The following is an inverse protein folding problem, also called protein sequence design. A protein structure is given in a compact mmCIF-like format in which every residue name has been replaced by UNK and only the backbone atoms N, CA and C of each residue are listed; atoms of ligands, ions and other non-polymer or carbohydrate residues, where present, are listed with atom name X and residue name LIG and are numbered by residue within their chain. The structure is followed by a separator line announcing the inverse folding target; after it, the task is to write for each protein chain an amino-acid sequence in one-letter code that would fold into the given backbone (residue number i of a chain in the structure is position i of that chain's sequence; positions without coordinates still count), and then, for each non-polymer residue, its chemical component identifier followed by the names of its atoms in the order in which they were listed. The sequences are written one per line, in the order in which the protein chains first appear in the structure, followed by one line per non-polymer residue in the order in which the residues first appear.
data_IF_108157650899
#
_entry.id   IF_108157650899
#
_cell.length_a   1.000
_cell.length_b   1.000
_cell.length_c   1.000
_cell.angle_alpha   90.00
_cell.angle_beta   90.00
_cell.angle_gamma   90.00
#
_symmetry.space_group_name_H-M   'P 1'
#
loop_
_entity.id
_entity.type
_entity.pdbx_description
1 polymer ?
#
# COMPACT_ATOMS: atom_id res chain seq x y z
N UNK A 1 -13.69 -29.18 -12.13
CA UNK A 1 -12.31 -29.42 -11.36
C UNK A 1 -11.20 -28.38 -12.26
N UNK A 2 -11.42 -28.18 -13.09
CA UNK A 2 -10.66 -26.98 -13.73
C UNK A 2 -10.97 -25.81 -13.25
N UNK A 3 -11.97 -25.35 -13.23
CA UNK A 3 -12.70 -23.82 -12.52
C UNK A 3 -12.51 -23.44 -11.14
N UNK A 4 -11.69 -24.34 -10.28
CA UNK A 4 -11.75 -24.24 -8.80
C UNK A 4 -10.72 -24.07 -8.74
N UNK A 5 -9.90 -24.42 -9.29
CA UNK A 5 -8.14 -24.49 -9.82
C UNK A 5 -8.03 -22.85 -9.73
N UNK A 6 -8.69 -22.73 -11.21
CA UNK A 6 -8.79 -21.20 -11.62
C UNK A 6 -8.94 -20.20 -10.48
N UNK A 7 -10.32 -20.19 -10.06
CA UNK A 7 -10.46 -19.58 -8.68
C UNK A 7 -9.63 -19.31 -7.28
N UNK A 8 -8.63 -20.69 -7.22
CA UNK A 8 -7.44 -20.37 -6.28
C UNK A 8 -6.25 -19.74 -6.63
N UNK A 9 -6.44 -19.73 -7.56
CA UNK A 9 -5.51 -19.06 -8.73
C UNK A 9 -5.01 -17.58 -8.95
N UNK A 10 -6.90 -17.21 -9.09
CA UNK A 10 -6.68 -15.95 -8.93
C UNK A 10 -7.13 -15.24 -7.05
N UNK A 11 -7.91 -16.00 -6.66
CA UNK A 11 -7.59 -15.92 -5.20
C UNK A 11 -5.84 -15.18 -4.72
N UNK A 12 -5.13 -16.10 -4.70
CA UNK A 12 -3.92 -16.53 -4.54
C UNK A 12 -3.29 -15.43 -5.37
N UNK A 13 -3.46 -14.89 -6.76
CA UNK A 13 -2.85 -13.66 -6.96
C UNK A 13 -3.09 -12.00 -6.31
N UNK A 14 -4.57 -12.37 -5.86
CA UNK A 14 -5.22 -11.32 -5.30
C UNK A 14 -4.17 -10.82 -3.75
N UNK A 15 -4.64 -12.00 -3.40
CA UNK A 15 -3.79 -11.98 -2.00
C UNK A 15 -2.13 -11.69 -2.12
N UNK A 16 -1.24 -11.62 -3.00
CA UNK A 16 -0.09 -11.18 -3.41
C UNK A 16 -0.24 -9.75 -4.15
N UNK A 17 -1.08 -9.43 -4.12
CA UNK A 17 -1.54 -7.80 -4.45
C UNK A 17 -1.53 -6.97 -3.74
N UNK A 18 -2.79 -7.73 -2.71
CA UNK A 18 -2.80 -6.71 -1.77
C UNK A 18 -1.63 -6.57 -0.07
N UNK A 19 -1.66 -7.81 0.01
CA UNK A 19 -0.28 -8.04 1.71
C UNK A 19 0.94 -7.39 1.22
N UNK A 20 1.65 -7.32 -0.58
CA UNK A 20 2.72 -6.28 -0.42
C UNK A 20 2.55 -4.87 -0.23
N UNK A 21 1.21 -4.58 -1.15
CA UNK A 21 1.00 -3.00 -0.64
C UNK A 21 0.98 -3.00 0.73
N UNK A 22 0.44 -4.02 1.95
CA UNK A 22 0.05 -3.94 3.31
C UNK A 22 1.58 -3.86 3.82
N UNK A 23 2.24 -4.78 3.32
CA UNK A 23 3.63 -4.79 3.53
C UNK A 23 4.93 -3.70 3.40
N UNK A 24 4.39 -2.89 2.34
CA UNK A 24 5.05 -1.85 2.01
C UNK A 24 4.42 -0.39 2.69
N UNK A 25 3.32 -0.52 3.75
CA UNK A 25 2.94 0.32 4.52
C UNK A 25 3.25 0.52 6.06
N UNK A 26 3.58 -1.17 6.20
CA UNK A 26 3.81 -1.57 7.59
C UNK A 26 5.51 -0.83 8.01
N UNK A 27 6.33 -1.27 7.08
CA UNK A 27 7.56 -0.72 6.45
C UNK A 27 7.99 0.55 6.80
N UNK A 28 6.78 1.32 5.96
CA UNK A 28 7.15 2.66 5.95
C UNK A 28 6.37 3.58 7.34
N UNK A 29 5.45 2.82 7.88
CA UNK A 29 4.95 3.39 8.96
C UNK A 29 6.08 3.33 10.28
N UNK A 30 6.48 2.29 10.38
CA UNK A 30 7.55 1.66 11.28
C UNK A 30 9.23 2.65 11.45
N UNK A 31 9.42 3.20 10.12
CA UNK A 31 10.66 3.68 9.86
C UNK A 31 10.25 5.66 10.29
N UNK A 32 8.90 5.90 9.52
CA UNK A 32 8.18 7.37 10.13
C UNK A 32 8.60 7.11 11.43
N UNK A 33 7.96 6.35 12.32
CA UNK A 33 7.95 6.32 13.40
C UNK A 33 9.04 6.62 13.87
N UNK A 34 10.15 5.87 13.57
CA UNK A 34 11.86 6.61 14.00
C UNK A 34 12.01 7.72 14.02
N UNK A 35 11.36 8.23 13.23
CA UNK A 35 11.66 9.78 12.14
C UNK A 35 10.84 11.13 12.94
N UNK A 36 9.81 10.44 13.18
CA UNK A 36 8.80 11.33 13.93
C UNK A 36 9.06 12.04 14.80
N UNK A 37 10.02 12.48 15.46
CA UNK A 37 10.91 13.13 16.71
C UNK A 37 11.50 14.12 16.22
N UNK A 38 10.89 15.29 15.60
CA UNK A 38 11.33 16.72 15.63
C UNK A 38 11.17 17.93 14.28
N UNK A 39 10.04 18.82 15.04
CA UNK A 39 9.96 19.88 14.77
C UNK A 39 8.39 20.26 13.63
N UNK A 40 7.57 20.49 14.80
CA UNK A 40 6.36 21.71 14.28
C UNK A 40 6.16 22.42 13.48
N UNK A 41 8.04 23.11 13.27
CA UNK A 41 8.25 24.43 12.45
C UNK A 41 8.09 24.08 10.63
N UNK A 42 8.54 22.34 10.35
CA UNK A 42 9.22 21.78 9.56
C UNK A 42 8.02 22.25 8.47
N UNK A 43 6.74 22.12 8.36
CA UNK A 43 5.29 21.60 8.23
C UNK A 43 5.16 23.24 6.99
N UNK A 44 5.19 23.84 7.54
CA UNK A 44 5.29 25.68 6.51
C UNK A 44 6.04 25.24 5.24
N UNK A 45 7.46 24.79 5.38
CA UNK A 45 8.46 25.06 4.10
C UNK A 45 8.41 24.33 3.23
N UNK A 46 7.15 23.09 3.70
CA UNK A 46 6.96 21.43 2.81
C UNK A 46 6.12 22.42 2.31
N UNK A 47 5.17 23.40 2.01
CA UNK A 47 3.87 23.84 1.52
C UNK A 47 4.10 24.35 0.30
N UNK A 48 5.30 24.90 -0.06
CA UNK A 48 5.90 25.86 -1.29
C UNK A 48 6.34 24.60 -2.42
N UNK A 49 6.73 23.25 -1.94
CA UNK A 49 7.25 22.52 -2.94
C UNK A 49 5.87 22.08 -3.23
N UNK A 50 5.45 21.74 -4.98
CA UNK A 50 4.57 21.38 -5.53
C UNK A 50 4.75 19.88 -5.67
N UNK A 51 3.34 19.85 -5.13
CA UNK A 51 3.12 17.57 -5.04
C UNK A 51 3.06 17.59 -6.15
N UNK A 52 3.76 15.98 -6.85
CA UNK A 52 3.78 15.18 -7.76
C UNK A 52 2.60 15.04 -8.60
N UNK A 53 2.05 15.32 -10.17
CA UNK A 53 0.76 15.40 -10.30
C UNK A 53 0.44 13.69 -10.27
N UNK A 54 -1.12 13.70 -10.30
CA UNK A 54 -1.73 12.12 -9.71
C UNK A 54 -1.47 11.17 -11.42
N UNK A 55 -1.74 12.18 -12.44
CA UNK A 55 -1.76 11.69 -13.79
C UNK A 55 -0.07 11.04 -14.09
N UNK A 56 0.69 11.08 -14.09
CA UNK A 56 2.17 10.50 -13.57
C UNK A 56 2.00 8.85 -13.39
N UNK A 57 1.15 8.51 -12.83
CA UNK A 57 0.75 7.11 -12.66
C UNK A 57 0.46 6.26 -14.02
N UNK A 58 0.26 7.09 -15.26
CA UNK A 58 0.20 6.13 -16.51
C UNK A 58 1.08 5.67 -16.64
N UNK A 59 2.44 6.44 -16.05
CA UNK A 59 4.06 5.81 -16.17
C UNK A 59 4.77 5.44 -14.42
N UNK A 60 4.45 4.39 -13.79
CA UNK A 60 4.74 4.26 -12.59
C UNK A 60 6.15 5.00 -12.04
N UNK A 61 7.02 4.05 -12.93
CA UNK A 61 8.36 4.49 -12.62
C UNK A 61 8.80 5.95 -12.98
N UNK A 62 8.25 6.83 -13.46
CA UNK A 62 8.43 7.97 -13.51
C UNK A 62 7.75 8.83 -12.71
N UNK A 63 6.49 8.62 -12.26
CA UNK A 63 5.88 8.94 -10.88
C UNK A 63 7.13 9.22 -9.80
N UNK A 64 7.71 7.56 -9.63
CA UNK A 64 8.53 6.94 -8.53
C UNK A 64 9.99 8.23 -8.49
N UNK A 65 10.21 8.41 -9.56
CA UNK A 65 11.85 8.80 -9.94
C UNK A 65 11.08 10.67 -9.83
N UNK A 66 9.97 11.00 -9.89
CA UNK A 66 9.25 12.76 -9.51
C UNK A 66 9.61 12.60 -8.34
N UNK A 67 9.00 12.06 -7.43
CA UNK A 67 8.58 11.75 -5.98
C UNK A 67 10.08 11.73 -5.45
N UNK A 68 10.56 10.81 -5.52
CA UNK A 68 12.33 11.19 -5.56
C UNK A 68 13.04 12.34 -5.85
N UNK A 69 12.62 12.79 -6.27
CA UNK A 69 13.09 14.06 -6.94
C UNK A 69 13.04 15.19 -5.31
N UNK A 70 11.66 15.69 -5.57
CA UNK A 70 10.56 16.50 -4.49
C UNK A 70 10.84 15.93 -3.15
N UNK A 71 11.46 14.88 -2.91
CA UNK A 71 11.50 14.43 -1.52
C UNK A 71 13.12 14.83 -1.33
N UNK A 72 13.81 14.63 -2.22
CA UNK A 72 15.59 15.34 -2.28
C UNK A 72 15.63 16.54 -2.28
N UNK A 73 14.47 17.69 -2.61
CA UNK A 73 14.31 19.22 -2.11
C UNK A 73 13.64 19.16 -0.74
N UNK A 74 13.12 18.52 -0.58
CA UNK A 74 12.54 18.48 0.57
C UNK A 74 13.66 18.30 1.80
N UNK A 75 13.86 17.45 1.42
CA UNK A 75 15.52 16.79 2.30
C UNK A 75 16.51 17.96 2.93
N UNK A 76 16.53 18.64 1.93
CA UNK A 76 17.44 19.55 1.46
C UNK A 76 17.56 21.00 2.48
N UNK A 77 16.54 20.89 3.01
CA UNK A 77 15.67 21.94 3.71
C UNK A 77 15.60 21.66 5.56
N UNK A 78 16.52 20.64 5.17
CA UNK A 78 16.57 20.10 7.19
C UNK A 78 18.24 19.67 6.99
N UNK A 79 18.75 19.82 8.18
CA UNK A 79 19.74 19.09 9.00
C UNK A 79 19.63 17.79 8.95
N UNK A 80 19.83 17.17 8.08
CA UNK A 80 19.60 15.36 8.30
C UNK A 80 21.10 14.96 8.57
N UNK A 81 21.23 13.84 9.29
CA UNK A 81 22.53 13.30 9.32
C UNK A 81 22.13 12.11 7.97
N UNK A 82 23.96 11.83 7.99
CA UNK A 82 24.16 10.46 7.25
C UNK A 82 23.45 9.26 7.60
N UNK A 83 22.84 8.95 9.08
CA UNK A 83 22.51 8.07 9.12
C UNK A 83 20.54 7.97 9.07
N UNK A 84 20.15 9.27 8.78
CA UNK A 84 18.88 9.54 8.67
C UNK A 84 18.84 9.58 6.90
N UNK A 85 19.52 9.72 6.36
CA UNK A 85 19.90 10.17 4.91
C UNK A 85 20.18 8.21 4.68
N UNK A 86 20.48 7.38 5.25
CA UNK A 86 20.63 5.94 5.07
C UNK A 86 19.14 5.06 5.70
N UNK A 87 19.01 5.34 6.28
CA UNK A 87 17.76 4.92 6.83
C UNK A 87 16.28 5.14 5.84
N UNK A 88 16.31 6.55 5.43
CA UNK A 88 15.61 6.99 3.76
C UNK A 88 15.98 6.29 2.92
N UNK A 89 16.93 6.16 2.11
CA UNK A 89 17.12 5.50 1.59
C UNK A 89 16.94 4.09 1.06
N UNK A 90 16.85 3.70 2.12
CA UNK A 90 16.33 1.73 2.68
C UNK A 90 15.06 2.17 2.65
N UNK A 91 14.41 2.74 3.00
CA UNK A 91 13.26 2.92 3.02
C UNK A 91 12.35 3.19 1.60
N UNK A 92 12.96 3.70 0.85
CA UNK A 92 12.53 4.20 -0.79
C UNK A 92 12.61 2.96 -1.73
N UNK A 93 14.09 2.24 -1.12
CA UNK A 93 14.03 0.64 -1.74
C UNK A 93 13.12 -0.58 -1.64
N UNK A 94 13.03 -0.16 0.01
CA UNK A 94 11.69 -1.29 0.03
C UNK A 94 10.53 -1.05 -0.42
N UNK A 95 9.73 0.24 -0.25
CA UNK A 95 8.65 0.73 -1.18
C UNK A 95 8.58 0.02 -2.50
N UNK A 96 9.43 0.61 -2.96
CA UNK A 96 10.13 0.54 -4.63
C UNK A 96 9.84 -1.01 -4.68
N UNK A 97 10.59 -1.79 -4.03
CA UNK A 97 10.31 -3.54 -4.04
C UNK A 97 9.24 -3.84 -3.57
N UNK A 98 8.34 -3.38 -2.69
CA UNK A 98 7.12 -3.60 -2.75
C UNK A 98 5.53 -3.62 -3.85
N UNK A 99 6.24 -2.53 -4.43
CA UNK A 99 5.30 -1.62 -4.83
C UNK A 99 5.16 -2.09 -6.50
N UNK A 100 6.57 -3.15 -6.63
CA UNK A 100 6.85 -3.49 -8.18
C UNK A 100 5.87 -5.58 -7.93
N UNK A 101 5.97 -5.67 -6.65
CA UNK A 101 5.72 -7.46 -6.13
C UNK A 101 3.99 -7.14 -6.84
N UNK A 102 3.76 -6.12 -5.94
CA UNK A 102 2.29 -5.60 -6.33
C UNK A 102 1.79 -5.49 -7.26
N UNK A 103 2.94 -4.85 -8.23
CA UNK A 103 2.14 -4.26 -9.56
C UNK A 103 1.85 -5.79 -10.67
N UNK A 104 3.31 -6.65 -9.95
CA UNK A 104 3.27 -8.57 -10.93
C UNK A 104 2.58 -8.77 -10.84
N UNK A 105 1.74 -8.90 -9.50
CA UNK A 105 0.72 -9.37 -8.49
C UNK A 105 -0.77 -9.22 -9.09
N UNK A 106 -0.41 -7.66 -9.18
CA UNK A 106 -2.07 -7.25 -10.10
C UNK A 106 -2.17 -7.80 -11.29
N UNK A 107 -0.93 -7.99 -11.85
CA UNK A 107 -1.47 -8.28 -13.97
C UNK A 107 -1.57 -9.40 -13.96
N UNK A 108 -0.81 -10.22 -12.88
CA UNK A 108 -1.35 -11.70 -12.84
C UNK A 108 -2.88 -11.82 -11.83
N UNK A 109 -3.12 -11.34 -11.08
CA UNK A 109 -4.44 -11.46 -11.17
C UNK A 109 -5.59 -11.03 -11.95
N UNK A 110 -5.69 -9.91 -12.69
CA UNK A 110 -6.28 -9.48 -13.65
C UNK A 110 -6.51 -10.45 -14.78
N UNK A 111 -5.16 -11.29 -15.31
CA UNK A 111 -5.14 -12.61 -15.86
C UNK A 111 -6.35 -13.64 -15.48
N UNK A 112 -5.58 -13.69 -14.30
CA UNK A 112 -6.77 -15.43 -13.51
C UNK A 112 -8.02 -14.78 -13.22
N UNK A 113 -8.23 -13.67 -12.83
CA UNK A 113 -9.87 -13.19 -13.17
C UNK A 113 -10.82 -13.20 -13.89
N UNK A 114 -9.78 -12.53 -15.17
CA UNK A 114 -10.34 -13.20 -16.92
C UNK A 114 -10.83 -14.38 -17.17
N UNK A 115 -9.73 -15.64 -16.44
CA UNK A 115 -10.22 -16.93 -17.03
C UNK A 115 -11.16 -17.09 -16.33
N UNK A 116 -11.63 -16.74 -14.76
CA UNK A 116 -12.39 -16.97 -14.34
C UNK A 116 -14.07 -16.43 -14.98
N UNK A 117 -13.78 -15.14 -15.09
CA UNK A 117 -14.54 -14.49 -15.57
C UNK A 117 -15.42 -15.08 -17.19
N UNK A 118 -14.43 -15.52 -17.87
CA UNK A 118 -15.03 -16.15 -18.95
C UNK A 118 -15.59 -17.45 -18.93
N UNK A 119 -14.98 -18.06 -17.98
CA UNK A 119 -15.75 -19.58 -17.88
C UNK A 119 -17.44 -19.18 -16.95
N UNK A 120 -17.58 -18.67 -16.10
CA UNK A 120 -18.53 -18.11 -15.17
C UNK A 120 -19.56 -17.35 -15.61
N UNK A 121 -19.31 -16.26 -16.86
CA UNK A 121 -20.10 -15.32 -17.55
C UNK A 121 -19.49 -14.96 -18.89
N UNK A 122 -19.81 -15.84 -19.68
CA UNK A 122 -19.65 -16.20 -21.16
C UNK A 122 -20.07 -15.12 -22.01
N UNK A 123 -21.14 -14.81 -21.84
CA UNK A 123 -21.79 -13.68 -21.85
C UNK A 123 -21.99 -12.30 -21.98
N UNK A 124 -21.47 -12.12 -20.81
CA UNK A 124 -20.62 -10.42 -19.84
C UNK A 124 -19.96 -10.04 -21.59
N UNK A 125 -20.06 -8.92 -21.12
CA UNK A 125 -18.85 -7.96 -21.73
C UNK A 125 -17.76 -7.17 -21.17
N UNK A 126 -16.87 -6.88 -21.70
CA UNK A 126 -15.84 -7.16 -21.32
C UNK A 126 -15.26 -5.21 -20.49
N UNK A 127 -16.09 -4.59 -20.50
CA UNK A 127 -16.65 -3.50 -19.86
C UNK A 127 -16.72 -3.51 -18.16
N UNK A 128 -17.51 -4.87 -18.16
CA UNK A 128 -18.44 -4.90 -16.90
C UNK A 128 -17.05 -6.13 -16.37
N UNK A 129 -16.09 -6.56 -17.08
CA UNK A 129 -15.09 -7.22 -16.00
C UNK A 129 -14.28 -5.95 -15.78
N UNK A 130 -13.36 -4.97 -16.63
CA UNK A 130 -12.96 -4.16 -16.11
C UNK A 130 -13.59 -3.28 -14.90
N UNK A 131 -14.67 -3.15 -14.72
CA UNK A 131 -15.55 -2.22 -13.71
C UNK A 131 -15.45 -3.55 -12.59
N UNK A 132 -15.22 -4.50 -12.62
CA UNK A 132 -15.26 -5.52 -11.94
C UNK A 132 -13.52 -5.58 -11.44
N UNK A 133 -12.50 -5.74 -12.01
CA UNK A 133 -11.26 -5.49 -11.84
C UNK A 133 -11.02 -3.89 -10.53
N UNK A 134 -11.16 -2.94 -11.09
CA UNK A 134 -11.56 -1.72 -10.57
C UNK A 134 -12.01 -1.44 -9.36
N UNK A 135 -12.84 -2.12 -9.19
CA UNK A 135 -14.10 -2.43 -7.62
C UNK A 135 -13.25 -3.30 -7.11
N UNK A 136 -12.58 -4.39 -7.27
CA UNK A 136 -11.63 -5.35 -6.61
C UNK A 136 -10.59 -4.41 -5.87
N UNK A 137 -9.40 -4.04 -6.82
CA UNK A 137 -8.60 -3.31 -6.59
C UNK A 137 -9.27 -2.16 -5.32
N UNK A 138 -9.80 -1.21 -6.00
CA UNK A 138 -10.27 -0.23 -4.73
C UNK A 138 -10.70 -0.80 -3.58
N UNK A 139 -11.36 -2.04 -3.03
CA UNK A 139 -11.49 -2.72 -2.51
C UNK A 139 -10.35 -3.41 -1.54
N UNK A 140 -9.31 -4.05 -2.26
CA UNK A 140 -8.31 -4.12 -1.66
C UNK A 140 -7.31 -3.24 -1.06
N UNK A 141 -7.33 -1.82 -2.15
CA UNK A 141 -6.19 -0.98 -0.97
C UNK A 141 -7.28 -0.38 0.07
N UNK A 142 -8.57 -0.22 -0.25
CA UNK A 142 -9.19 -0.19 1.05
C UNK A 142 -8.62 -0.78 2.45
N UNK A 143 -9.05 -1.73 2.07
CA UNK A 143 -8.31 -3.14 3.12
C UNK A 143 -6.99 -2.38 3.81
N UNK A 144 -6.06 -2.58 2.95
CA UNK A 144 -4.81 -2.22 3.97
C UNK A 144 -5.00 -0.94 4.39
N UNK A 145 -5.62 0.21 4.15
CA UNK A 145 -5.79 1.02 4.49
C UNK A 145 -6.48 1.54 5.88
N UNK A 146 -7.60 0.73 5.94
CA UNK A 146 -8.39 0.27 7.11
C UNK A 146 -7.76 -0.70 8.29
N UNK A 147 -6.75 -1.45 7.83
CA UNK A 147 -5.47 -2.20 8.53
C UNK A 147 -4.81 -1.46 9.42
N UNK A 148 -4.39 -0.18 8.58
CA UNK A 148 -3.56 0.68 8.77
C UNK A 148 -3.99 1.73 9.84
N UNK A 149 -5.34 1.64 10.17
CA UNK A 149 -6.18 3.28 10.59
C UNK A 149 -5.14 2.71 12.08
N UNK A 150 -5.58 4.27 12.72
CA UNK A 150 -5.42 4.53 14.26
C UNK A 150 -6.64 3.81 14.85
N UNK A 151 -7.66 4.01 14.30
CA UNK A 151 -9.54 3.51 14.69
C UNK A 151 -9.13 2.05 14.97
N UNK A 152 -8.45 0.67 13.58
CA UNK A 152 -7.98 -0.19 14.51
C UNK A 152 -7.55 -0.59 15.24
N UNK A 153 -5.74 -0.06 15.57
CA UNK A 153 -5.24 -0.37 16.68
C UNK A 153 -5.39 0.14 18.15
N UNK A 154 -6.43 1.38 17.92
CA UNK A 154 -7.39 1.61 19.32
C UNK A 154 -8.03 0.77 19.22
N UNK A 155 -8.74 0.42 19.30
CA UNK A 155 -10.14 -1.11 18.80
C UNK A 155 -9.69 -2.34 19.36
N UNK A 156 -8.70 -2.85 18.88
CA UNK A 156 -7.81 -3.75 19.78
C UNK A 156 -7.03 -3.46 20.60
N UNK A 157 -6.79 -2.75 20.94
CA UNK A 157 -5.72 -1.98 22.59
C UNK A 157 -7.14 -2.30 23.55
N UNK A 158 -8.15 -1.80 22.90
CA UNK A 158 -9.21 -1.79 24.05
C UNK A 158 -10.06 -3.20 23.92
N UNK A 159 -10.11 -4.39 23.57
CA UNK A 159 -10.52 -5.47 23.66
C UNK A 159 -9.52 -6.38 23.76
N UNK A 160 -7.83 -5.83 24.03
CA UNK A 160 -6.90 -6.59 24.55
C UNK A 160 -6.90 -6.15 26.35
N UNK A 161 -7.05 -4.75 26.80
CA UNK A 161 -7.21 -4.32 27.81
C UNK A 161 -8.30 -4.82 28.97
N UNK A 162 -9.93 -4.93 28.05
CA UNK A 162 -10.52 -5.32 28.63
C UNK A 162 -10.75 -6.86 28.87
N UNK A 163 -10.18 -7.90 27.84
CA UNK A 163 -9.50 -9.34 27.97
C UNK A 163 -8.64 -9.27 29.41
N UNK A 164 -7.55 -8.52 29.64
CA UNK A 164 -6.94 -8.98 30.47
C UNK A 164 -7.72 -7.85 32.45
N UNK A 165 -8.41 -6.97 31.93
CA UNK A 165 -9.01 -7.12 33.21
C UNK A 165 -9.91 -8.14 33.47
N UNK A 166 -10.88 -9.08 32.44
CA UNK A 166 -11.68 -9.90 32.69
C UNK A 166 -10.65 -11.19 33.44
N UNK A 167 -9.83 -11.01 33.03
CA UNK A 167 -8.99 -12.62 33.24
C UNK A 167 -8.61 -11.79 34.82
N UNK A 168 -8.10 -11.02 35.53
CA UNK A 168 -7.06 -10.61 36.36
C UNK A 168 -8.68 -10.33 37.65
N UNK A 169 -9.67 -10.50 37.47
CA UNK A 169 -11.20 -11.01 38.37
C UNK A 169 -11.09 -12.13 38.54
N UNK A 170 -11.08 -13.21 37.95
CA UNK A 170 -10.79 -14.44 38.36
C UNK A 170 -9.83 -15.16 38.99
#
# INVERSE_FOLDING_TARGET
MHLAFSFLEAIGAWLLFIFPLYQAMLELDEQVEKVKNKEKNAIKKIKTIPKVAPLYWIWPPLKIKLEKKRMLKILSLYDISNDQLEIFSRLVDKATAWFYVALGALLVAIANTHEVFVELYPSLSLEIFWIIIIVITILGIMLDRYRMSDYRIKKFIYELKDTFNQTKKK
#
